data_IF_570337631151
#
_entry.id   IF_570337631151
#
_cell.length_a   1.000
_cell.length_b   1.000
_cell.length_c   1.000
_cell.angle_alpha   90.00
_cell.angle_beta   90.00
_cell.angle_gamma   90.00
#
_symmetry.space_group_name_H-M   'P 1'
#
loop_
_entity.id
_entity.type
_entity.pdbx_description
1 polymer ?
#
# COMPACT_ATOMS: atom_id res chain seq x y z
N UNK A 1 3.63 26.32 20.90
CA UNK A 1 2.51 26.10 20.13
C UNK A 1 1.32 24.75 20.16
N UNK A 2 0.63 24.77 20.84
CA UNK A 2 -0.51 23.98 20.93
C UNK A 2 -0.88 23.04 19.71
N UNK A 3 -0.72 21.69 19.69
CA UNK A 3 -0.89 21.26 17.93
C UNK A 3 -2.12 20.65 18.18
N UNK A 4 -3.36 21.57 17.32
CA UNK A 4 -4.89 21.30 17.27
C UNK A 4 -4.83 19.81 16.74
N UNK A 5 -4.95 18.91 17.47
CA UNK A 5 -5.35 17.39 16.89
C UNK A 5 -6.86 17.89 15.93
N UNK A 6 -6.30 17.67 14.88
CA UNK A 6 -8.02 17.61 13.60
C UNK A 6 -9.38 16.91 14.42
N UNK A 7 -10.15 17.62 13.80
CA UNK A 7 -11.60 16.25 14.30
C UNK A 7 -11.80 15.05 14.45
N UNK A 8 -10.68 14.68 13.88
CA UNK A 8 -11.10 13.07 12.81
C UNK A 8 -10.41 12.37 14.06
N UNK A 9 -9.14 12.88 14.88
CA UNK A 9 -8.37 12.09 16.00
C UNK A 9 -9.13 11.77 17.04
N UNK A 10 -10.30 11.98 17.09
CA UNK A 10 -11.45 11.77 18.16
C UNK A 10 -12.64 10.57 17.41
N UNK A 11 -12.83 10.31 16.28
CA UNK A 11 -13.60 9.80 15.58
C UNK A 11 -12.94 8.29 15.71
N UNK A 12 -11.78 8.06 15.42
CA UNK A 12 -11.47 6.60 15.16
C UNK A 12 -11.52 5.72 16.37
N UNK A 13 -11.16 5.92 17.56
CA UNK A 13 -11.68 5.32 18.28
C UNK A 13 -12.57 4.59 18.41
N UNK A 14 -14.18 5.61 17.93
CA UNK A 14 -15.36 5.24 18.37
C UNK A 14 -15.56 4.07 16.73
N UNK A 15 -15.63 4.11 15.83
CA UNK A 15 -15.35 3.04 15.00
C UNK A 15 -14.44 2.11 15.33
N UNK A 16 -13.78 1.76 15.55
CA UNK A 16 -13.43 1.04 16.23
C UNK A 16 -13.44 -0.05 17.14
N UNK A 17 -14.31 0.77 18.26
CA UNK A 17 -15.54 0.29 19.42
C UNK A 17 -16.23 -0.62 18.67
N UNK A 18 -17.07 0.52 17.46
CA UNK A 18 -18.61 -0.22 17.16
C UNK A 18 -18.26 -1.83 16.32
N UNK A 19 -16.77 -1.78 16.03
CA UNK A 19 -16.60 -3.03 14.96
C UNK A 19 -16.05 -4.07 15.74
N UNK A 20 -15.64 -3.67 16.84
CA UNK A 20 -15.22 -4.80 18.50
C UNK A 20 -16.44 -4.55 18.95
N UNK A 21 -17.46 -4.65 19.16
CA UNK A 21 -19.05 -4.61 19.66
C UNK A 21 -19.61 -5.44 19.13
N UNK A 22 -19.89 -5.16 17.12
CA UNK A 22 -20.52 -5.90 16.40
C UNK A 22 -19.59 -7.37 16.49
N UNK A 23 -18.40 -7.64 16.36
CA UNK A 23 -17.55 -8.61 16.16
C UNK A 23 -18.05 -9.76 18.19
N UNK A 24 -17.62 -9.01 18.85
CA UNK A 24 -17.68 -9.73 20.57
C UNK A 24 -19.68 -10.55 20.69
N UNK A 25 -20.27 -9.37 19.76
CA UNK A 25 -22.11 -9.85 19.63
C UNK A 25 -22.19 -11.17 19.10
N UNK A 26 -21.29 -11.33 17.72
CA UNK A 26 -21.60 -11.87 17.10
C UNK A 26 -20.62 -13.64 17.42
N UNK A 27 -20.15 -13.18 18.39
CA UNK A 27 -19.25 -14.81 19.12
C UNK A 27 -19.65 -14.80 20.33
N UNK A 28 -21.13 -14.11 21.09
CA UNK A 28 -21.70 -14.42 21.80
C UNK A 28 -23.20 -14.97 21.35
N UNK A 29 -23.51 -14.67 19.92
CA UNK A 29 -24.64 -15.43 19.47
C UNK A 29 -24.31 -16.59 19.30
N UNK A 30 -23.21 -17.29 18.98
CA UNK A 30 -22.65 -18.53 18.68
C UNK A 30 -23.46 -19.53 19.49
N UNK A 31 -23.28 -19.61 20.86
CA UNK A 31 -23.84 -20.76 21.72
C UNK A 31 -25.01 -21.05 21.39
N UNK A 32 -25.79 -20.39 20.86
CA UNK A 32 -27.68 -20.54 20.76
C UNK A 32 -27.69 -21.54 19.48
N UNK A 33 -26.61 -21.87 18.87
CA UNK A 33 -26.52 -22.60 17.34
C UNK A 33 -25.95 -24.02 17.63
N UNK A 34 -25.55 -24.55 19.44
CA UNK A 34 -25.26 -25.85 19.52
C UNK A 34 -25.97 -26.97 19.10
N UNK A 35 -25.57 -27.58 18.35
CA UNK A 35 -26.64 -28.56 17.62
C UNK A 35 -26.15 -30.09 18.58
N UNK A 36 -26.75 -30.40 19.86
CA UNK A 36 -25.84 -31.68 20.58
C UNK A 36 -26.23 -32.93 19.65
N UNK A 37 -24.99 -33.42 19.06
CA UNK A 37 -24.91 -34.87 18.45
C UNK A 37 -24.13 -35.60 19.26
N UNK A 38 -25.61 -36.89 18.92
CA UNK A 38 -24.74 -37.94 19.87
C UNK A 38 -24.99 -38.13 21.23
N UNK A 39 -25.76 -37.33 22.30
CA UNK A 39 -26.34 -37.52 23.54
C UNK A 39 -27.77 -38.51 23.52
N UNK A 40 -28.02 -39.87 24.54
CA UNK A 40 -29.02 -41.09 24.15
C UNK A 40 -30.06 -39.89 24.79
N UNK A 41 -31.15 -39.29 24.01
CA UNK A 41 -32.54 -39.02 24.29
C UNK A 41 -33.24 -39.97 24.43
N UNK A 42 -34.24 -40.04 25.37
CA UNK A 42 -35.61 -40.75 25.38
C UNK A 42 -36.38 -40.27 25.18
N UNK A 43 -37.09 -40.68 24.16
CA UNK A 43 -38.42 -39.95 23.85
C UNK A 43 -39.93 -40.63 23.92
N UNK A 44 -40.46 -40.13 25.03
CA UNK A 44 -42.05 -41.09 25.13
C UNK A 44 -43.10 -40.43 24.21
N UNK A 45 -43.97 -41.45 23.15
CA UNK A 45 -44.92 -41.08 22.39
C UNK A 45 -46.31 -41.16 22.75
N UNK A 46 -47.37 -40.39 22.85
CA UNK A 46 -48.21 -40.93 22.82
C UNK A 46 -49.60 -40.40 22.13
N UNK A 47 -49.77 -41.51 21.20
CA UNK A 47 -50.66 -41.14 19.89
C UNK A 47 -50.50 -42.07 18.68
N UNK A 48 -51.59 -42.38 17.86
CA UNK A 48 -51.22 -43.13 16.47
C UNK A 48 -50.47 -42.44 15.76
N UNK A 49 -49.13 -42.80 15.49
CA UNK A 49 -48.19 -42.58 14.66
C UNK A 49 -48.43 -43.10 13.37
N UNK A 50 -48.52 -43.14 11.74
CA UNK A 50 -48.70 -43.39 10.79
C UNK A 50 -47.10 -43.71 10.49
N UNK A 51 -46.41 -45.10 10.49
CA UNK A 51 -45.24 -44.66 9.88
C UNK A 51 -45.35 -45.62 8.48
N UNK A 52 -44.77 -45.03 7.35
CA UNK A 52 -44.67 -45.03 6.13
C UNK A 52 -43.22 -46.26 6.18
N UNK A 53 -42.91 -47.32 6.07
CA UNK A 53 -41.89 -48.00 5.60
C UNK A 53 -41.34 -47.91 4.23
N UNK A 54 -40.49 -46.92 4.15
CA UNK A 54 -39.38 -47.42 3.01
C UNK A 54 -38.80 -48.55 2.76
N UNK A 55 -38.68 -49.58 1.99
CA UNK A 55 -38.21 -50.42 1.81
C UNK A 55 -37.21 -50.14 1.51
N UNK A 56 -35.96 -49.34 2.04
CA UNK A 56 -34.44 -49.21 1.72
C UNK A 56 -34.12 -48.22 2.66
N UNK A 57 -33.47 -48.65 4.09
CA UNK A 57 -32.25 -47.70 4.58
C UNK A 57 -32.80 -46.30 5.01
N UNK A 58 -33.74 -45.93 5.53
CA UNK A 58 -34.11 -44.61 6.26
C UNK A 58 -35.80 -44.47 6.42
N UNK A 59 -35.71 -44.60 7.57
CA UNK A 59 -37.58 -44.09 7.65
C UNK A 59 -37.85 -43.09 8.52
N UNK A 60 -37.76 -41.80 7.76
CA UNK A 60 -38.64 -40.12 8.10
C UNK A 60 -39.63 -40.66 8.67
N UNK A 61 -39.65 -40.28 10.27
CA UNK A 61 -41.09 -40.27 10.71
C UNK A 61 -41.18 -39.04 11.74
N UNK A 62 -42.22 -38.09 10.69
CA UNK A 62 -42.67 -36.94 11.05
C UNK A 62 -44.16 -37.08 12.23
N UNK A 63 -43.25 -37.31 13.48
CA UNK A 63 -43.92 -37.54 15.09
C UNK A 63 -43.73 -36.20 15.93
N UNK A 64 -44.41 -35.63 16.44
CA UNK A 64 -44.28 -34.51 17.34
C UNK A 64 -43.81 -35.34 18.17
N UNK A 65 -42.65 -35.10 19.05
CA UNK A 65 -42.49 -36.14 20.23
C UNK A 65 -41.68 -35.05 21.29
N UNK A 66 -41.70 -34.92 22.55
CA UNK A 66 -41.41 -34.41 23.41
C UNK A 66 -40.28 -35.20 24.11
N UNK A 67 -39.23 -34.46 24.40
CA UNK A 67 -37.90 -34.84 25.57
C UNK A 67 -37.27 -33.75 26.51
N UNK A 68 -37.09 -34.29 26.98
CA UNK A 68 -36.23 -33.15 28.31
C UNK A 68 -34.15 -32.86 27.71
N UNK A 69 -34.01 -32.12 27.28
CA UNK A 69 -32.13 -31.19 27.80
C UNK A 69 -32.28 -30.66 28.93
N UNK A 70 -31.43 -30.61 30.04
CA UNK A 70 -31.24 -30.59 31.04
C UNK A 70 -32.20 -30.50 32.04
N UNK A 71 -33.26 -31.02 32.03
CA UNK A 71 -34.52 -30.79 32.69
C UNK A 71 -35.36 -30.20 32.40
N UNK A 72 -35.20 -29.25 31.21
CA UNK A 72 -36.46 -28.43 30.49
C UNK A 72 -37.02 -29.34 29.62
N UNK A 73 -38.48 -29.57 29.41
CA UNK A 73 -39.75 -30.13 28.35
C UNK A 73 -39.14 -29.00 26.81
N UNK A 74 -38.60 -30.33 25.70
CA UNK A 74 -38.42 -29.35 24.27
C UNK A 74 -39.51 -30.50 23.27
N UNK A 75 -40.25 -29.62 22.80
CA UNK A 75 -40.83 -30.43 21.99
C UNK A 75 -40.23 -30.37 20.77
N UNK A 76 -40.05 -31.10 19.53
CA UNK A 76 -40.14 -31.35 18.04
C UNK A 76 -40.20 -32.50 17.24
N UNK A 77 -39.71 -32.55 15.44
CA UNK A 77 -40.15 -33.33 14.67
C UNK A 77 -38.71 -34.52 14.70
N UNK A 78 -38.75 -35.67 14.75
CA UNK A 78 -37.81 -36.87 14.50
C UNK A 78 -37.60 -37.06 13.07
N UNK A 79 -36.70 -36.96 12.53
CA UNK A 79 -36.59 -36.76 11.02
C UNK A 79 -36.02 -38.22 10.77
N UNK A 80 -35.17 -38.81 11.27
CA UNK A 80 -34.33 -39.97 11.16
C UNK A 80 -34.01 -40.81 12.32
N UNK A 81 -34.53 -42.06 11.95
CA UNK A 81 -34.41 -43.03 13.17
C UNK A 81 -33.73 -44.45 12.60
N UNK A 82 -32.32 -45.10 13.07
CA UNK A 82 -31.88 -45.92 12.73
C UNK A 82 -31.57 -46.76 14.26
N UNK A 83 -33.09 -47.70 14.04
CA UNK A 83 -32.87 -48.98 15.22
C UNK A 83 -33.43 -50.41 14.49
N UNK A 84 -32.39 -51.15 15.12
CA UNK A 84 -32.89 -52.81 14.89
C UNK A 84 -33.80 -53.04 16.02
N UNK A 85 -35.15 -53.25 15.61
CA UNK A 85 -36.28 -54.68 16.54
C UNK A 85 -36.65 -53.50 17.72
N UNK A 86 -38.10 -53.22 16.87
CA UNK A 86 -39.43 -53.31 17.83
C UNK A 86 -39.97 -54.24 18.14
N UNK A 87 -39.46 -54.37 19.41
CA UNK A 87 -40.47 -55.73 19.79
C UNK A 87 -41.81 -55.04 20.51
N UNK A 88 -42.85 -55.86 19.93
CA UNK A 88 -44.19 -55.51 20.07
C UNK A 88 -44.65 -56.10 21.60
N UNK A 89 -45.00 -54.90 22.75
CA UNK A 89 -44.63 -55.44 23.86
C UNK A 89 -46.51 -55.27 23.90
N UNK A 90 -47.42 -56.73 24.01
CA UNK A 90 -48.52 -56.98 23.66
C UNK A 90 -49.64 -56.76 25.16
N UNK A 91 -48.64 -56.26 26.12
CA UNK A 91 -49.64 -55.79 27.10
C UNK A 91 -50.08 -54.18 26.87
N UNK A 92 -51.34 -53.75 26.14
CA UNK A 92 -51.90 -52.70 26.01
C UNK A 92 -51.75 -51.51 26.93
N UNK A 93 -50.73 -50.30 26.86
CA UNK A 93 -50.68 -49.47 27.54
C UNK A 93 -49.08 -49.16 27.50
N UNK A 94 -49.35 -48.14 26.32
CA UNK A 94 -47.97 -47.61 26.23
C UNK A 94 -46.25 -48.21 25.45
N UNK A 95 -46.33 -48.07 24.16
CA UNK A 95 -45.21 -48.66 23.65
C UNK A 95 -43.82 -47.73 24.10
N UNK A 96 -43.16 -47.83 24.66
CA UNK A 96 -42.19 -47.54 25.44
C UNK A 96 -40.75 -47.86 23.93
N UNK A 97 -40.75 -46.93 22.97
CA UNK A 97 -39.62 -47.54 22.12
C UNK A 97 -38.62 -46.41 21.78
N UNK A 98 -37.42 -47.66 22.46
CA UNK A 98 -35.73 -46.18 22.58
C UNK A 98 -35.74 -46.43 20.98
N UNK A 99 -36.39 -44.94 20.70
CA UNK A 99 -35.51 -44.73 19.03
C UNK A 99 -34.42 -44.24 18.91
N UNK A 100 -33.38 -44.17 18.18
CA UNK A 100 -31.64 -44.17 18.57
C UNK A 100 -31.41 -43.28 16.93
N UNK A 101 -31.72 -41.73 17.35
CA UNK A 101 -31.68 -40.93 16.15
C UNK A 101 -30.24 -40.05 16.39
N UNK A 102 -29.30 -40.37 15.36
CA UNK A 102 -28.24 -39.18 15.23
C UNK A 102 -28.44 -37.58 14.90
N UNK A 103 -29.92 -37.47 14.79
CA UNK A 103 -30.02 -36.03 14.91
C UNK A 103 -31.97 -35.95 14.88
N UNK A 104 -32.13 -35.50 16.28
CA UNK A 104 -32.97 -34.74 16.65
C UNK A 104 -33.42 -33.43 16.14
N UNK A 105 -33.76 -32.50 15.37
CA UNK A 105 -34.06 -31.54 14.84
C UNK A 105 -34.81 -30.71 16.00
N UNK A 106 -34.63 -29.66 17.01
CA UNK A 106 -34.96 -29.44 17.84
C UNK A 106 -35.36 -28.12 16.73
N UNK A 107 -36.62 -27.46 16.33
CA UNK A 107 -37.14 -26.12 16.14
C UNK A 107 -37.23 -25.67 17.23
N UNK A 108 -35.99 -25.17 17.73
CA UNK A 108 -36.25 -24.12 18.63
C UNK A 108 -36.56 -22.53 17.48
N UNK A 109 -38.35 -22.65 18.08
CA UNK A 109 -38.78 -21.63 18.55
C UNK A 109 -37.63 -20.59 17.77
N UNK A 110 -37.37 -20.20 16.29
CA UNK A 110 -36.71 -19.01 15.84
C UNK A 110 -37.35 -18.15 16.47
N UNK A 111 -36.72 -16.98 17.29
CA UNK A 111 -36.86 -16.50 17.65
C UNK A 111 -37.02 -15.20 16.67
N UNK A 112 -37.73 -14.22 15.87
CA UNK A 112 -37.70 -13.45 15.12
C UNK A 112 -36.74 -12.31 15.32
N UNK A 113 -35.46 -13.43 15.49
CA UNK A 113 -34.36 -11.98 15.21
C UNK A 113 -33.50 -11.99 13.79
N UNK A 114 -34.57 -10.75 12.93
CA UNK A 114 -34.01 -10.21 11.83
C UNK A 114 -32.42 -9.39 11.82
N UNK A 115 -32.01 -9.56 12.92
CA UNK A 115 -30.37 -8.80 13.45
C UNK A 115 -29.32 -9.91 12.87
N UNK A 116 -30.04 -11.19 12.91
CA UNK A 116 -28.66 -12.57 12.50
C UNK A 116 -27.99 -11.86 11.13
N UNK A 117 -28.50 -11.97 10.05
CA UNK A 117 -28.29 -11.65 8.96
C UNK A 117 -27.75 -9.90 8.51
N UNK A 118 -28.13 -8.87 9.42
CA UNK A 118 -27.69 -7.70 9.57
C UNK A 118 -26.21 -7.71 9.65
N UNK A 119 -25.79 -7.71 10.37
CA UNK A 119 -24.23 -7.88 10.36
C UNK A 119 -23.38 -7.53 9.22
N UNK A 120 -22.96 -8.93 8.65
CA UNK A 120 -22.38 -8.28 7.49
C UNK A 120 -22.44 -7.11 6.39
N UNK A 121 -24.13 -6.83 6.26
CA UNK A 121 -24.25 -5.25 6.01
C UNK A 121 -23.85 -4.64 6.40
N UNK A 122 -24.26 -4.14 8.17
CA UNK A 122 -23.56 -2.70 8.67
C UNK A 122 -22.22 -2.64 8.66
N UNK A 123 -21.46 -3.66 8.89
CA UNK A 123 -20.05 -3.44 8.43
C UNK A 123 -19.52 -2.58 7.15
N UNK A 124 -20.02 -3.60 6.02
CA UNK A 124 -19.80 -3.07 4.71
C UNK A 124 -20.73 -1.81 4.34
N UNK A 125 -21.57 -1.24 4.76
CA UNK A 125 -22.11 -0.10 5.13
C UNK A 125 -21.68 0.90 5.71
N UNK A 126 -20.84 1.03 6.93
CA UNK A 126 -19.93 1.80 7.54
C UNK A 126 -18.64 1.54 7.03
N UNK A 127 -18.03 0.71 6.88
CA UNK A 127 -16.69 0.98 5.33
C UNK A 127 -17.05 2.08 4.28
N UNK A 128 -18.42 1.60 3.74
CA UNK A 128 -18.95 2.60 2.65
C UNK A 128 -18.94 3.71 2.88
N UNK A 129 -19.76 3.82 3.91
CA UNK A 129 -19.88 5.58 4.41
C UNK A 129 -18.43 6.37 5.11
N UNK A 130 -17.42 5.17 5.42
CA UNK A 130 -15.98 6.15 5.31
C UNK A 130 -15.22 6.37 4.86
N UNK A 131 -15.81 5.75 3.43
CA UNK A 131 -14.98 6.07 2.29
C UNK A 131 -15.90 7.16 1.22
N UNK A 132 -17.30 7.09 1.78
CA UNK A 132 -17.81 8.34 0.59
C UNK A 132 -18.05 9.73 1.66
N UNK A 133 -17.32 10.11 3.26
CA UNK A 133 -17.53 11.23 3.69
C UNK A 133 -16.06 11.63 3.65
N UNK A 134 -14.86 10.58 3.09
CA UNK A 134 -13.57 10.96 2.86
C UNK A 134 -13.62 11.83 1.28
N UNK A 135 -14.61 11.24 0.68
CA UNK A 135 -14.17 12.17 -0.45
C UNK A 135 -14.86 13.30 -0.83
N UNK A 136 -16.37 13.63 0.02
CA UNK A 136 -16.77 14.53 0.27
C UNK A 136 -15.80 16.01 0.80
N UNK A 137 -15.01 15.29 1.63
CA UNK A 137 -14.21 16.78 2.09
C UNK A 137 -12.76 17.05 1.37
N UNK A 138 -12.77 16.21 0.49
CA UNK A 138 -11.96 16.72 -0.68
C UNK A 138 -12.79 17.94 -1.56
N UNK A 139 -13.66 17.70 -1.59
CA UNK A 139 -14.64 18.31 -2.60
C UNK A 139 -15.02 19.83 -1.59
N UNK A 140 -15.29 19.61 -0.79
CA UNK A 140 -15.10 21.14 0.04
C UNK A 140 -14.04 21.76 -0.30
N UNK A 141 -12.69 21.20 0.45
CA UNK A 141 -11.24 21.93 0.44
C UNK A 141 -11.13 22.64 -1.09
N UNK A 142 -11.69 22.07 -2.08
CA UNK A 142 -11.31 22.13 -3.71
C UNK A 142 -12.56 23.48 -3.51
N UNK A 143 -13.61 23.54 -3.32
CA UNK A 143 -14.60 24.81 -3.30
C UNK A 143 -14.06 26.21 -2.99
N UNK A 144 -13.58 25.68 -1.45
CA UNK A 144 -12.77 26.91 -0.83
C UNK A 144 -12.06 27.96 -1.28
N UNK A 145 -10.89 26.72 -1.89
CA UNK A 145 -9.70 27.14 -2.74
C UNK A 145 -9.75 28.00 -4.12
N UNK A 146 -11.31 27.48 -4.60
CA UNK A 146 -11.72 28.32 -5.66
C UNK A 146 -12.11 29.49 -5.79
N UNK A 147 -12.91 29.56 -4.49
CA UNK A 147 -13.89 30.46 -4.09
C UNK A 147 -12.96 31.76 -3.45
N UNK A 148 -11.87 31.45 -2.59
CA UNK A 148 -10.55 32.20 -2.46
C UNK A 148 -10.02 32.54 -3.41
N UNK A 149 -9.84 32.13 -4.92
CA UNK A 149 -8.86 32.69 -5.96
C UNK A 149 -9.62 33.93 -6.89
N UNK A 150 -10.89 33.57 -6.51
CA UNK A 150 -12.11 34.46 -7.11
C UNK A 150 -12.53 35.92 -6.32
N UNK A 151 -11.97 35.91 -4.95
CA UNK A 151 -12.13 37.39 -4.51
C UNK A 151 -11.24 38.22 -4.13
N UNK A 152 -10.98 39.34 -5.42
CA UNK A 152 -9.83 40.50 -5.32
C UNK A 152 -9.57 41.12 -4.02
N UNK A 153 -10.11 40.96 -2.99
CA UNK A 153 -9.79 41.57 -1.51
C UNK A 153 -9.34 40.79 -0.78
N UNK A 154 -9.26 39.46 -1.24
CA UNK A 154 -8.42 38.40 -0.06
C UNK A 154 -6.95 38.77 0.07
N UNK A 155 -6.82 39.02 1.58
CA UNK A 155 -5.53 39.34 1.74
C UNK A 155 -4.30 38.51 1.78
N UNK A 156 -3.67 39.41 0.91
CA UNK A 156 -2.34 37.95 0.54
C UNK A 156 -1.61 36.99 2.15
N UNK A 157 -1.80 37.86 2.99
CA UNK A 157 -1.02 37.48 4.56
C UNK A 157 -1.87 36.24 5.18
N UNK A 158 -3.12 36.04 5.00
CA UNK A 158 -4.02 35.04 5.40
C UNK A 158 -3.54 33.36 4.76
N UNK A 159 -3.45 33.37 3.65
CA UNK A 159 -3.38 32.34 2.78
C UNK A 159 -1.50 31.77 3.33
N UNK A 160 -0.78 32.07 3.38
CA UNK A 160 0.28 31.71 3.82
C UNK A 160 0.24 30.37 4.94
N UNK A 161 -0.40 30.80 5.77
CA UNK A 161 -0.87 29.61 6.69
C UNK A 161 -1.69 28.46 6.46
N UNK A 162 -2.15 28.36 4.87
CA UNK A 162 -2.96 26.85 4.70
C UNK A 162 -1.70 26.12 4.49
N UNK A 163 -1.86 24.88 4.69
CA UNK A 163 -0.84 24.33 4.50
C UNK A 163 -0.79 23.13 3.38
N UNK A 164 -1.55 23.97 2.64
CA UNK A 164 -1.60 23.34 1.04
C UNK A 164 -2.06 24.58 -0.03
N UNK A 165 -1.30 25.54 0.00
CA UNK A 165 -0.73 26.63 -0.82
C UNK A 165 -0.18 25.35 -1.98
N UNK A 166 -1.04 25.45 -3.02
CA UNK A 166 -0.82 24.67 -4.18
C UNK A 166 0.44 24.59 -4.85
N UNK A 167 0.89 23.75 -5.59
CA UNK A 167 2.53 23.70 -5.68
C UNK A 167 2.73 25.16 -7.10
N UNK A 168 2.24 25.53 -7.31
CA UNK A 168 1.67 26.85 -8.71
C UNK A 168 2.41 27.85 -8.18
N UNK A 169 1.63 28.11 -6.73
CA UNK A 169 1.65 29.25 -5.82
C UNK A 169 3.32 29.36 -5.42
N UNK A 170 3.90 28.19 -5.07
CA UNK A 170 5.63 28.06 -4.48
C UNK A 170 6.54 28.15 -5.36
N UNK A 171 5.88 27.47 -6.98
CA UNK A 171 6.49 27.46 -8.00
C UNK A 171 6.43 28.75 -8.59
N UNK A 172 5.52 29.61 -8.14
CA UNK A 172 5.38 31.26 -8.93
C UNK A 172 6.63 32.14 -8.03
N UNK A 173 6.68 31.76 -6.53
CA UNK A 173 7.20 32.81 -5.58
C UNK A 173 8.68 32.35 -6.02
N UNK A 174 8.97 31.24 -6.19
CA UNK A 174 10.59 30.66 -6.42
C UNK A 174 11.29 30.83 -7.93
N UNK A 175 10.06 31.10 -8.76
CA UNK A 175 9.88 31.71 -10.34
C UNK A 175 10.28 30.53 -11.07
N UNK A 176 10.07 29.40 -10.85
CA UNK A 176 10.29 27.70 -11.31
C UNK A 176 10.10 27.55 -13.00
N UNK A 177 8.88 28.46 -12.92
CA UNK A 177 8.24 27.98 -14.40
C UNK A 177 7.21 27.38 -14.72
N UNK A 178 7.75 27.43 -15.97
CA UNK A 178 5.98 26.27 -16.81
C UNK A 178 6.09 24.93 -15.75
N UNK A 179 4.99 23.98 -15.35
CA UNK A 179 4.92 22.62 -14.99
C UNK A 179 4.93 22.17 -16.85
N UNK A 180 6.20 21.00 -16.10
CA UNK A 180 6.53 20.47 -17.61
C UNK A 180 6.23 18.60 -17.38
N UNK A 181 6.79 18.47 -16.51
CA UNK A 181 5.99 16.87 -16.18
C UNK A 181 5.63 16.73 -14.34
N UNK A 182 4.62 15.67 -14.51
CA UNK A 182 4.51 15.16 -12.89
C UNK A 182 4.40 14.05 -12.81
N UNK A 183 5.47 13.20 -11.82
CA UNK A 183 5.66 12.30 -11.46
C UNK A 183 5.00 11.97 -9.77
N UNK A 184 4.44 10.55 -9.74
CA UNK A 184 3.89 10.04 -8.32
C UNK A 184 4.10 9.19 -7.87
N UNK A 185 4.43 8.81 -6.71
CA UNK A 185 4.90 7.54 -6.40
C UNK A 185 3.78 5.84 -6.95
N UNK A 186 4.90 5.45 -7.02
CA UNK A 186 4.10 3.51 -7.34
C UNK A 186 3.36 3.41 -6.85
N UNK A 187 2.03 2.86 -6.86
CA UNK A 187 1.27 2.66 -5.92
C UNK A 187 1.75 1.00 -6.29
N UNK A 188 1.78 0.37 -4.78
CA UNK A 188 2.16 -0.90 -4.73
C UNK A 188 1.25 -2.03 -5.09
N UNK A 189 0.66 -2.17 -6.05
CA UNK A 189 -0.31 -2.92 -7.05
C UNK A 189 -0.45 -4.27 -6.11
N UNK A 190 0.85 -4.79 -6.08
CA UNK A 190 0.74 -6.26 -5.23
C UNK A 190 0.28 -6.36 -4.15
N UNK A 191 -0.06 -5.49 -3.31
CA UNK A 191 -1.06 -5.58 -2.14
C UNK A 191 -2.05 -5.67 -2.22
N UNK A 192 -2.77 -5.17 -3.65
CA UNK A 192 -3.96 -5.29 -4.26
C UNK A 192 -4.67 -6.66 -4.74
N UNK A 193 -3.50 -7.27 -4.93
CA UNK A 193 -3.81 -8.67 -5.82
C UNK A 193 -3.91 -9.89 -4.79
N UNK A 194 -2.66 -9.17 -3.41
CA UNK A 194 -2.63 -10.20 -1.82
C UNK A 194 -3.52 -10.29 -1.52
N UNK A 195 -4.47 -9.27 -1.26
CA UNK A 195 -5.29 -8.96 -0.81
C UNK A 195 -6.47 -10.33 -1.06
N UNK A 196 -7.01 -9.81 -2.45
CA UNK A 196 -8.18 -10.56 -3.19
C UNK A 196 -7.47 -12.32 -3.09
N UNK A 197 -6.44 -12.61 -3.04
CA UNK A 197 -5.78 -14.03 -3.07
C UNK A 197 -5.87 -14.24 -1.97
N UNK A 198 -6.07 -14.03 -0.97
CA UNK A 198 -6.03 -14.54 0.80
C UNK A 198 -7.49 -14.20 0.88
N UNK A 199 -8.36 -13.72 0.57
CA UNK A 199 -10.00 -13.49 0.85
C UNK A 199 -10.92 -14.73 -0.03
N UNK A 200 -10.04 -15.14 -1.22
CA UNK A 200 -10.45 -16.06 -1.99
C UNK A 200 -10.82 -17.43 -1.41
N UNK A 201 -10.24 -17.94 -0.40
CA UNK A 201 -10.47 -19.24 0.13
C UNK A 201 -11.83 -19.12 1.02
N UNK A 202 -11.78 -18.22 1.64
CA UNK A 202 -12.64 -17.35 3.23
C UNK A 202 -13.99 -17.44 1.79
N UNK A 203 -13.83 -16.87 1.08
CA UNK A 203 -15.29 -16.83 0.34
C UNK A 203 -16.13 -18.09 -0.19
N UNK A 204 -15.02 -19.39 -0.47
CA UNK A 204 -15.06 -20.83 -0.86
C UNK A 204 -15.51 -21.10 0.40
N UNK A 205 -15.37 -21.12 1.76
CA UNK A 205 -14.95 -22.00 2.89
C UNK A 205 -16.66 -21.35 3.21
N UNK A 206 -16.85 -20.27 3.60
CA UNK A 206 -18.02 -19.65 3.75
C UNK A 206 -18.97 -20.24 2.77
N UNK A 207 -18.94 -20.80 1.62
CA UNK A 207 -19.99 -21.45 0.80
C UNK A 207 -19.87 -22.99 1.14
N UNK A 208 -19.18 -23.46 1.32
CA UNK A 208 -18.84 -25.18 1.88
C UNK A 208 -19.17 -24.97 3.72
N UNK A 209 -19.90 -24.30 4.20
CA UNK A 209 -20.07 -24.38 5.41
C UNK A 209 -19.17 -24.81 6.24
N UNK A 210 -17.71 -25.25 5.89
CA UNK A 210 -16.77 -25.55 7.10
C UNK A 210 -16.53 -24.45 8.29
N UNK A 211 -17.05 -24.79 9.53
CA UNK A 211 -16.96 -23.91 10.83
C UNK A 211 -15.91 -23.99 11.65
N UNK A 212 -14.20 -23.66 10.81
CA UNK A 212 -13.45 -23.93 11.10
C UNK A 212 -12.30 -22.31 11.93
N UNK A 213 -12.39 -22.28 13.14
CA UNK A 213 -11.90 -20.94 13.84
C UNK A 213 -10.56 -20.64 13.01
N UNK A 214 -9.75 -21.65 12.53
CA UNK A 214 -8.68 -21.78 11.77
C UNK A 214 -8.54 -20.09 10.47
N UNK A 215 -10.00 -20.30 9.49
CA UNK A 215 -10.44 -19.52 8.60
C UNK A 215 -10.57 -18.35 9.20
N UNK A 216 -11.29 -18.09 10.08
CA UNK A 216 -11.23 -16.70 10.99
C UNK A 216 -10.04 -15.96 11.18
N UNK A 217 -9.45 -16.60 11.55
CA UNK A 217 -7.73 -16.35 11.88
C UNK A 217 -7.06 -16.00 10.55
N UNK A 218 -7.07 -16.42 9.55
CA UNK A 218 -7.08 -16.37 8.72
C UNK A 218 -7.21 -15.20 7.70
N UNK A 219 -8.94 -14.73 7.68
CA UNK A 219 -9.87 -14.06 7.52
C UNK A 219 -9.12 -12.66 8.18
N UNK A 220 -8.57 -12.48 9.43
CA UNK A 220 -8.82 -11.45 10.18
C UNK A 220 -7.00 -11.07 9.41
N UNK A 221 -6.16 -11.83 9.91
CA UNK A 221 -5.20 -11.38 9.72
C UNK A 221 -5.06 -10.95 7.76
N UNK A 222 -5.80 -11.50 6.97
CA UNK A 222 -5.81 -11.06 5.40
C UNK A 222 -6.71 -9.18 5.59
N UNK A 223 -7.53 -9.38 6.47
CA UNK A 223 -7.78 -8.04 6.45
C UNK A 223 -6.98 -6.95 7.23
N UNK A 224 -6.42 -7.24 8.29
CA UNK A 224 -5.38 -6.65 8.76
C UNK A 224 -4.29 -6.26 7.53
N UNK A 225 -3.97 -6.68 6.88
CA UNK A 225 -2.88 -6.62 5.86
C UNK A 225 -3.37 -6.07 4.75
N UNK A 226 -4.72 -6.19 4.46
CA UNK A 226 -5.34 -5.13 3.86
C UNK A 226 -5.62 -3.75 4.41
N UNK A 227 -6.03 -3.80 5.70
CA UNK A 227 -6.15 -2.22 6.19
C UNK A 227 -4.94 -1.51 6.32
N UNK A 228 -3.44 -2.58 6.49
CA UNK A 228 -2.22 -2.04 6.58
C UNK A 228 -1.80 -0.99 5.36
N UNK A 229 -2.30 -1.95 4.17
CA UNK A 229 -1.56 -2.30 2.33
C UNK A 229 -2.55 -0.80 2.37
N UNK A 230 -3.63 -0.52 2.83
CA UNK A 230 -4.23 0.26 2.34
C UNK A 230 -3.79 2.00 2.90
N UNK A 231 -3.46 2.01 4.67
CA UNK A 231 -2.89 2.88 4.74
C UNK A 231 -1.49 3.24 4.48
N UNK A 232 -1.19 2.18 3.80
CA UNK A 232 0.59 2.39 3.11
C UNK A 232 0.84 3.12 1.93
N UNK A 233 -0.83 2.38 1.42
CA UNK A 233 -0.97 3.12 -0.04
C UNK A 233 -1.41 4.63 -0.46
N UNK A 234 -2.12 5.21 1.40
CA UNK A 234 -2.68 6.51 1.11
C UNK A 234 -1.28 6.97 1.53
N UNK A 235 -0.90 7.16 2.54
CA UNK A 235 0.67 7.52 2.85
C UNK A 235 1.61 7.93 1.89
N UNK A 236 1.65 6.79 0.62
CA UNK A 236 2.15 7.27 -0.69
C UNK A 236 2.10 7.92 -1.78
N UNK A 237 0.44 8.12 -1.54
CA UNK A 237 -0.48 8.97 -2.66
C UNK A 237 -0.10 10.50 -2.62
N UNK A 238 0.37 10.91 -1.33
CA UNK A 238 0.84 12.44 -1.32
C UNK A 238 2.74 12.29 -2.08
N UNK A 239 3.00 11.47 -2.66
CA UNK A 239 4.34 11.99 -3.34
C UNK A 239 4.00 12.29 -4.69
N UNK A 240 4.46 13.56 -4.72
CA UNK A 240 4.26 14.47 -6.05
C UNK A 240 5.57 14.67 -6.34
N UNK A 241 6.08 15.16 -7.63
CA UNK A 241 7.46 15.34 -8.29
C UNK A 241 6.86 16.14 -9.59
N UNK A 242 6.65 17.30 -9.46
CA UNK A 242 6.57 18.12 -10.49
C UNK A 242 7.72 19.43 -11.16
N UNK A 243 8.20 18.80 -12.06
CA UNK A 243 9.20 19.52 -12.78
C UNK A 243 8.39 20.44 -13.41
N UNK A 244 9.21 21.78 -13.07
CA UNK A 244 9.15 22.88 -13.86
C UNK A 244 10.37 23.62 -15.06
N UNK A 245 10.53 24.32 -16.05
CA UNK A 245 11.33 24.75 -16.68
C UNK A 245 12.62 25.06 -16.41
N UNK A 246 12.50 25.63 -14.69
CA UNK A 246 13.74 26.26 -14.23
C UNK A 246 13.85 25.85 -12.78
N UNK A 247 13.42 24.17 -12.53
CA UNK A 247 13.27 23.69 -11.17
C UNK A 247 12.70 22.35 -11.25
N UNK A 248 12.83 21.89 -9.87
CA UNK A 248 12.05 20.73 -9.25
C UNK A 248 11.21 20.97 -7.75
N UNK A 249 9.73 20.26 -7.92
CA UNK A 249 9.17 21.02 -6.42
C UNK A 249 8.59 19.07 -6.26
N UNK A 250 9.53 19.18 -5.25
CA UNK A 250 8.91 17.39 -4.69
C UNK A 250 8.40 17.26 -3.56
N UNK A 251 7.07 17.30 -3.56
CA UNK A 251 6.01 17.05 -1.95
C UNK A 251 6.36 15.54 -1.54
N UNK A 252 6.82 15.25 -0.56
CA UNK A 252 6.77 14.17 0.65
C UNK A 252 5.79 14.63 1.70
N UNK A 253 4.74 13.66 1.92
CA UNK A 253 3.67 14.00 3.28
C UNK A 253 3.92 15.29 3.65
N UNK A 254 5.07 15.53 4.82
CA UNK A 254 5.23 16.98 4.89
C UNK A 254 6.56 17.42 4.83
N UNK A 255 7.11 16.89 4.11
CA UNK A 255 8.98 17.21 3.49
C UNK A 255 8.16 18.25 2.62
N UNK A 256 8.65 19.14 1.92
CA UNK A 256 8.66 19.81 0.65
C UNK A 256 9.93 20.20 0.61
N UNK A 257 10.48 19.68 -0.81
CA UNK A 257 11.62 20.04 -1.40
C UNK A 257 11.49 20.57 -2.65
N UNK A 258 11.88 22.02 -2.77
CA UNK A 258 12.11 22.86 -3.74
C UNK A 258 13.35 23.69 -4.33
N UNK A 259 13.49 22.76 -5.41
CA UNK A 259 15.43 23.48 -6.14
C UNK A 259 15.00 23.93 -7.08
N UNK A 260 15.84 25.28 -7.37
CA UNK A 260 15.75 25.48 -9.10
C UNK A 260 17.08 24.78 -8.89
N UNK A 261 16.88 24.59 -11.01
CA UNK A 261 18.06 24.22 -11.40
C UNK A 261 19.48 25.16 -11.59
N UNK A 262 19.43 25.97 -11.01
CA UNK A 262 20.60 26.59 -10.72
C UNK A 262 21.69 26.61 -9.27
N UNK A 263 20.17 26.30 -8.41
CA UNK A 263 21.09 25.18 -7.03
C UNK A 263 21.04 24.61 -6.75
N UNK A 264 21.26 23.65 -7.73
CA UNK A 264 21.68 22.47 -7.65
C UNK A 264 23.05 22.47 -7.77
N UNK A 265 23.26 21.98 -6.52
CA UNK A 265 25.11 21.63 -6.96
C UNK A 265 25.90 20.35 -7.44
N UNK A 266 24.67 19.14 -6.93
CA UNK A 266 25.32 18.11 -7.67
C UNK A 266 24.35 17.19 -7.83
N UNK A 267 24.58 16.25 -8.96
CA UNK A 267 23.34 14.90 -9.42
C UNK A 267 24.05 13.65 -9.18
N UNK A 268 23.52 12.85 -8.72
CA UNK A 268 24.00 11.33 -8.64
C UNK A 268 23.63 10.66 -8.97
N UNK A 269 23.71 9.94 -10.10
CA UNK A 269 23.08 8.56 -10.47
C UNK A 269 23.28 7.55 -10.50
N UNK A 270 22.81 6.37 -9.43
CA UNK A 270 23.39 5.11 -9.16
C UNK A 270 22.04 4.31 -9.81
N UNK A 271 22.68 3.17 -10.23
CA UNK A 271 21.88 2.32 -10.84
C UNK A 271 22.32 0.83 -10.59
N UNK A 272 22.24 0.41 -9.94
CA UNK A 272 22.29 -1.11 -9.54
C UNK A 272 21.76 -2.42 -10.26
N UNK A 273 22.53 -2.84 -10.51
CA UNK A 273 21.53 -4.03 -11.35
C UNK A 273 22.06 -5.19 -10.96
N UNK A 274 20.93 -6.19 -10.18
CA UNK A 274 21.06 -7.41 -9.42
C UNK A 274 20.76 -8.35 -10.29
N UNK A 275 21.11 -9.23 -10.71
CA UNK A 275 20.23 -10.34 -11.50
C UNK A 275 19.05 -9.49 -12.48
N UNK A 276 18.06 -9.83 -12.56
CA UNK A 276 16.98 -9.33 -13.11
C UNK A 276 16.30 -8.24 -12.75
N UNK A 277 16.72 -7.68 -11.42
CA UNK A 277 16.52 -6.54 -10.71
C UNK A 277 17.03 -5.18 -11.19
N UNK A 278 16.58 -4.57 -11.51
CA UNK A 278 17.71 -2.89 -11.54
C UNK A 278 16.88 -2.05 -10.73
N UNK A 279 17.67 -1.62 -9.89
CA UNK A 279 17.73 -0.08 -9.12
C UNK A 279 17.90 1.14 -9.24
N UNK A 280 17.24 2.05 -8.68
CA UNK A 280 17.59 3.47 -9.17
C UNK A 280 17.22 4.08 -8.23
N UNK A 281 18.45 5.11 -8.14
CA UNK A 281 18.91 5.89 -7.08
C UNK A 281 19.17 7.16 -7.55
N UNK A 282 18.55 8.43 -7.53
CA UNK A 282 18.97 9.53 -8.01
C UNK A 282 19.28 10.44 -6.91
N UNK A 283 20.28 11.31 -6.70
CA UNK A 283 20.37 11.90 -5.49
C UNK A 283 20.51 13.73 -6.19
N UNK A 284 20.07 14.69 -5.59
CA UNK A 284 20.24 15.59 -5.83
C UNK A 284 20.37 16.22 -4.85
N UNK A 285 21.71 17.11 -4.84
CA UNK A 285 22.21 18.05 -3.55
C UNK A 285 21.82 19.77 -3.95
N UNK A 286 21.46 20.46 -3.54
CA UNK A 286 20.72 21.71 -2.89
C UNK A 286 21.97 22.69 -2.21
N UNK A 287 22.66 23.49 -2.43
CA UNK A 287 23.69 24.46 -1.42
C UNK A 287 24.24 23.49 -0.65
N UNK A 288 25.53 21.95 -0.64
CA UNK A 288 26.09 22.20 0.07
C UNK A 288 25.46 20.87 1.28
N UNK A 289 24.14 20.86 2.06
CA UNK A 289 23.55 20.85 2.95
C UNK A 289 22.14 19.63 3.07
N UNK A 290 21.84 20.15 1.80
CA UNK A 290 20.36 19.48 1.74
C UNK A 290 20.49 18.57 -0.07
N UNK A 291 19.66 17.33 0.69
CA UNK A 291 19.53 16.35 -0.41
C UNK A 291 18.11 15.96 -0.87
N UNK A 292 17.58 15.71 -2.05
CA UNK A 292 16.42 14.97 -2.03
C UNK A 292 16.93 13.41 -2.74
N UNK A 293 16.51 12.55 -2.47
CA UNK A 293 16.60 11.14 -3.06
C UNK A 293 15.31 10.38 -3.77
N UNK A 294 15.46 10.24 -5.18
CA UNK A 294 14.79 9.62 -5.71
C UNK A 294 14.97 8.43 -5.88
N UNK A 295 14.11 7.16 -5.61
CA UNK A 295 14.39 5.95 -5.65
C UNK A 295 13.64 5.35 -6.09
N UNK A 296 13.69 3.81 -6.68
CA UNK A 296 12.69 3.32 -7.33
C UNK A 296 10.64 2.95 -6.61
N UNK A 297 10.15 4.14 -5.42
CA UNK A 297 9.25 4.20 -5.06
C UNK A 297 8.17 5.48 -6.00
N UNK A 298 9.26 5.96 -7.12
CA UNK A 298 8.60 6.72 -7.97
C UNK A 298 8.54 6.15 -9.14
N UNK A 299 7.16 6.35 -9.44
CA UNK A 299 6.46 5.74 -10.97
C UNK A 299 7.53 6.16 -12.16
N UNK A 300 8.45 5.88 -13.12
CA UNK A 300 9.02 6.39 -13.81
C UNK A 300 10.01 6.33 -13.60
N UNK A 301 10.38 6.41 -12.31
CA UNK A 301 11.90 6.72 -12.22
C UNK A 301 12.95 6.60 -13.12
N UNK A 302 13.37 6.00 -14.26
CA UNK A 302 13.92 6.02 -15.00
C UNK A 302 13.99 7.57 -15.94
N UNK A 303 12.45 7.12 -16.24
CA UNK A 303 12.16 8.85 -17.26
C UNK A 303 12.75 9.78 -16.52
N UNK A 304 12.16 10.03 -15.27
CA UNK A 304 12.24 10.87 -14.02
C UNK A 304 13.73 11.59 -13.57
N UNK A 305 14.59 10.72 -13.87
CA UNK A 305 16.16 10.52 -13.21
C UNK A 305 16.67 11.06 -14.63
N UNK A 306 16.49 10.44 -15.46
CA UNK A 306 17.19 10.65 -17.02
C UNK A 306 16.64 12.31 -17.16
N UNK A 307 15.92 12.91 -17.07
CA UNK A 307 15.32 14.33 -17.36
C UNK A 307 15.75 15.02 -16.00
N UNK A 308 16.03 14.39 -14.36
CA UNK A 308 16.82 15.14 -13.56
C UNK A 308 17.94 15.62 -13.92
N UNK A 309 18.52 14.32 -14.19
CA UNK A 309 20.17 14.45 -14.63
C UNK A 309 20.13 15.33 -15.85
N UNK A 310 19.47 15.79 -16.91
CA UNK A 310 20.00 16.37 -18.38
C UNK A 310 19.56 17.70 -17.86
N UNK A 311 18.07 18.12 -17.23
CA UNK A 311 17.99 19.35 -16.90
C UNK A 311 18.20 20.11 -16.08
N UNK A 312 18.88 19.27 -15.29
CA UNK A 312 20.07 19.67 -14.08
C UNK A 312 21.41 20.51 -14.53
N UNK A 313 22.10 19.13 -15.56
CA UNK A 313 23.18 19.70 -16.15
C UNK A 313 23.17 20.63 -17.05
N UNK A 314 22.23 20.46 -17.78
CA UNK A 314 22.18 22.11 -18.60
C UNK A 314 21.92 23.33 -18.04
N UNK A 315 21.55 23.27 -16.65
CA UNK A 315 21.72 24.50 -15.99
C UNK A 315 23.23 24.74 -15.29
N UNK A 316 23.75 24.00 -15.12
CA UNK A 316 25.18 23.78 -14.12
C UNK A 316 25.85 24.36 -15.51
N UNK A 317 25.87 23.68 -16.71
CA UNK A 317 27.38 23.59 -17.30
C UNK A 317 28.23 24.99 -17.62
N UNK A 318 27.10 25.96 -17.83
CA UNK A 318 27.45 27.37 -18.22
C UNK A 318 28.52 27.64 -17.35
N UNK A 319 27.96 27.28 -15.92
CA UNK A 319 29.19 28.08 -14.65
C UNK A 319 30.48 26.72 -14.56
N UNK A 320 30.29 25.69 -14.98
CA UNK A 320 31.40 24.36 -14.88
C UNK A 320 32.39 25.03 -16.29
N UNK A 321 31.80 25.03 -17.30
CA UNK A 321 32.51 25.60 -18.60
C UNK A 321 33.59 27.17 -17.87
N UNK A 322 32.63 27.87 -17.40
CA UNK A 322 33.46 28.84 -17.59
C UNK A 322 34.49 28.84 -16.15
N UNK A 323 34.54 28.49 -15.04
CA UNK A 323 35.36 27.76 -14.06
C UNK A 323 36.58 26.93 -15.03
N UNK A 324 36.07 25.55 -15.88
CA UNK A 324 37.44 25.33 -16.28
C UNK A 324 38.27 26.03 -17.26
N UNK A 325 37.94 26.92 -18.31
CA UNK A 325 38.06 27.81 -18.90
C UNK A 325 39.07 28.60 -18.21
N UNK A 326 38.59 29.43 -17.04
CA UNK A 326 39.45 30.03 -15.86
C UNK A 326 40.71 29.17 -15.54
N UNK A 327 41.07 28.24 -15.48
CA UNK A 327 41.97 27.19 -14.81
C UNK A 327 41.69 26.25 -13.80
N UNK A 328 40.48 26.61 -13.29
CA UNK A 328 39.89 26.27 -11.90
C UNK A 328 40.07 24.49 -11.60
N UNK A 329 40.94 23.85 -10.84
CA UNK A 329 40.09 22.73 -10.45
C UNK A 329 39.00 22.56 -10.14
N UNK A 330 38.40 20.91 -10.75
CA UNK A 330 37.00 21.43 -10.84
C UNK A 330 36.85 19.65 -10.08
N UNK A 331 36.08 19.72 -9.04
CA UNK A 331 36.00 18.05 -7.99
C UNK A 331 34.90 17.58 -8.70
N UNK A 332 35.25 15.94 -9.00
CA UNK A 332 34.12 15.05 -9.40
C UNK A 332 34.73 13.59 -8.34
N UNK A 333 34.46 13.91 -7.42
CA UNK A 333 34.87 12.64 -6.80
C UNK A 333 35.87 12.35 -6.52
N UNK A 334 37.01 11.11 -6.62
CA UNK A 334 38.19 11.17 -6.59
C UNK A 334 38.77 11.95 -7.94
N UNK A 335 37.74 12.30 -8.98
CA UNK A 335 38.47 13.46 -9.99
C UNK A 335 38.73 14.72 -9.48
N UNK A 336 39.89 15.36 -10.26
CA UNK A 336 39.91 16.44 -10.44
C UNK A 336 40.62 16.96 -11.71
N UNK A 337 39.39 17.84 -12.36
CA UNK A 337 39.65 18.23 -13.95
C UNK A 337 40.03 19.75 -13.33
N UNK A 338 40.99 19.94 -14.21
CA UNK A 338 41.26 21.92 -14.77
C UNK A 338 42.20 21.70 -16.10
N UNK A 339 41.99 23.00 -16.90
CA UNK A 339 42.42 22.96 -18.42
C UNK A 339 43.54 22.56 -18.80
N UNK A 340 44.47 21.86 -17.77
CA UNK A 340 45.93 21.40 -18.45
C UNK A 340 45.75 20.13 -18.05
N UNK A 341 45.04 19.09 -16.99
CA UNK A 341 44.83 17.79 -17.31
C UNK A 341 43.52 17.64 -16.45
N UNK A 342 44.21 16.39 -15.34
CA UNK A 342 43.65 15.18 -15.10
C UNK A 342 44.07 14.90 -14.04
N UNK A 343 43.67 15.73 -12.91
CA UNK A 343 44.35 14.25 -11.68
C UNK A 343 43.52 13.50 -11.16
N UNK A 344 44.15 12.07 -10.80
CA UNK A 344 43.16 10.85 -10.58
C UNK A 344 43.96 10.32 -9.39
N UNK A 345 43.38 10.70 -7.99
CA UNK A 345 43.78 10.61 -6.76
C UNK A 345 45.10 11.67 -6.73
N UNK A 346 46.42 11.19 -6.76
CA UNK A 346 47.50 11.99 -5.81
C UNK A 346 48.38 12.28 -7.78
N UNK A 347 48.28 11.68 -8.79
CA UNK A 347 48.78 11.54 -10.18
C UNK A 347 48.16 12.62 -11.06
N UNK A 348 48.89 13.72 -11.57
CA UNK A 348 48.40 14.19 -12.32
C UNK A 348 49.01 13.88 -13.76
N UNK A 349 47.94 14.08 -14.40
CA UNK A 349 47.82 13.40 -16.08
C UNK A 349 47.11 14.76 -17.15
N UNK A 350 48.59 15.16 -18.05
CA UNK A 350 48.15 16.32 -18.79
C UNK A 350 46.88 15.95 -19.50
N UNK A 351 46.59 16.29 -20.28
CA UNK A 351 45.44 16.04 -21.57
C UNK A 351 45.93 15.14 -22.85
N UNK A 352 47.18 15.53 -23.49
CA UNK A 352 47.66 14.94 -24.75
C UNK A 352 48.37 13.37 -24.33
N UNK A 353 47.88 13.14 -22.80
CA UNK A 353 48.62 11.42 -22.12
C UNK A 353 47.29 10.76 -21.78
N UNK A 354 46.31 11.47 -22.17
CA UNK A 354 44.58 10.86 -22.08
C UNK A 354 44.04 10.03 -23.18
N UNK A 355 44.53 8.45 -23.13
CA UNK A 355 44.07 8.40 -24.76
C UNK A 355 43.11 7.53 -24.63
N UNK A 356 41.86 7.65 -23.36
CA UNK A 356 40.67 6.63 -22.99
C UNK A 356 39.76 7.70 -22.02
N UNK A 357 38.64 8.46 -22.25
CA UNK A 357 38.06 8.95 -21.13
C UNK A 357 36.43 8.76 -21.69
N UNK A 358 35.75 7.12 -21.26
CA UNK A 358 34.26 7.10 -21.41
C UNK A 358 33.42 6.63 -20.54
N UNK A 359 32.22 6.62 -20.18
CA UNK A 359 31.19 6.01 -19.68
C UNK A 359 31.07 4.14 -20.32
N UNK A 360 31.35 3.33 -19.35
CA UNK A 360 30.98 2.24 -19.69
C UNK A 360 30.59 1.36 -18.56
N UNK A 361 29.58 0.02 -19.02
CA UNK A 361 28.91 -0.70 -17.54
C UNK A 361 28.86 0.18 -16.16
N UNK A 362 28.64 1.35 -15.88
CA UNK A 362 28.00 2.26 -14.58
C UNK A 362 29.55 2.28 -14.47
N UNK A 363 30.42 2.40 -15.00
CA UNK A 363 31.99 3.09 -14.82
C UNK A 363 32.11 4.11 -15.79
N UNK A 364 32.66 5.25 -15.33
CA UNK A 364 33.95 5.96 -15.52
C UNK A 364 35.14 5.44 -16.07
N UNK A 365 36.00 4.74 -16.67
CA UNK A 365 36.94 4.48 -17.31
C UNK A 365 37.96 5.66 -18.19
N UNK A 366 39.15 5.45 -17.58
CA UNK A 366 39.88 6.42 -17.73
C UNK A 366 40.97 5.54 -18.21
N UNK A 367 42.17 5.82 -19.24
CA UNK A 367 43.17 5.71 -19.38
C UNK A 367 43.78 6.50 -20.02
N UNK A 368 45.51 6.68 -19.09
CA UNK A 368 46.28 8.13 -19.31
C UNK A 368 47.13 7.98 -18.45
N UNK A 369 48.73 8.21 -19.77
CA UNK A 369 49.89 8.13 -19.40
C UNK A 369 50.19 6.98 -18.20
N UNK A 370 49.57 5.63 -18.31
CA UNK A 370 50.02 4.31 -17.78
C UNK A 370 48.78 4.44 -16.52
N UNK A 371 48.17 5.14 -15.98
CA UNK A 371 47.46 5.18 -15.37
C UNK A 371 45.67 4.19 -16.52
N UNK A 372 45.37 3.02 -15.45
CA UNK A 372 43.77 3.02 -15.72
C UNK A 372 42.98 2.81 -14.57
N UNK A 373 42.23 3.66 -14.87
CA UNK A 373 41.27 3.94 -13.40
C UNK A 373 39.63 4.08 -13.56
N UNK A 374 39.04 2.93 -13.13
CA UNK A 374 37.49 2.97 -13.17
C UNK A 374 37.42 3.62 -11.91
N UNK A 375 36.15 4.09 -12.21
CA UNK A 375 35.35 5.04 -11.00
C UNK A 375 33.77 4.58 -11.32
N UNK A 376 32.99 4.37 -9.84
CA UNK A 376 31.86 4.27 -10.42
C UNK A 376 30.73 5.46 -10.52
N UNK A 377 30.16 5.40 -11.09
CA UNK A 377 28.59 6.88 -11.68
C UNK A 377 28.43 6.81 -10.64
N UNK A 378 27.93 5.65 -9.86
CA UNK A 378 27.21 5.65 -8.26
C UNK A 378 28.07 6.95 -7.51
N UNK A 379 29.38 7.02 -7.42
CA UNK A 379 30.04 7.65 -6.54
C UNK A 379 30.43 9.43 -7.18
N UNK A 380 30.74 9.29 -8.39
CA UNK A 380 30.98 10.20 -9.32
C UNK A 380 29.69 11.83 -9.33
N UNK A 381 29.62 12.65 -8.83
CA UNK A 381 28.64 13.71 -8.85
C UNK A 381 28.97 13.84 -10.37
N UNK A 382 27.43 14.47 -11.37
CA UNK A 382 27.83 15.16 -12.46
C UNK A 382 28.58 14.76 -13.56
N UNK A 383 28.25 13.36 -13.63
CA UNK A 383 28.98 12.77 -14.64
C UNK A 383 28.86 13.13 -15.92
N UNK A 384 27.67 14.01 -16.45
CA UNK A 384 27.74 14.07 -17.90
C UNK A 384 28.32 15.85 -17.82
N UNK A 385 28.71 16.42 -16.87
CA UNK A 385 29.49 17.43 -16.94
C UNK A 385 30.72 17.11 -17.15
N UNK A 386 31.29 16.22 -16.57
CA UNK A 386 32.63 15.39 -16.41
C UNK A 386 33.14 15.01 -17.64
N UNK A 387 32.44 14.53 -18.35
CA UNK A 387 32.73 13.71 -19.68
C UNK A 387 32.53 14.84 -20.90
N UNK A 388 31.49 15.69 -20.76
CA UNK A 388 31.89 17.05 -21.89
C UNK A 388 32.66 17.58 -21.47
N UNK A 389 33.25 17.71 -20.14
CA UNK A 389 34.61 19.14 -20.07
C UNK A 389 35.82 18.12 -20.52
N UNK A 390 36.22 17.12 -19.98
CA UNK A 390 37.07 15.87 -20.67
C UNK A 390 37.39 15.52 -21.85
N UNK A 391 36.33 16.05 -23.03
CA UNK A 391 36.27 15.91 -24.53
C UNK A 391 36.19 17.08 -24.90
N UNK A 392 35.52 18.31 -24.41
CA UNK A 392 36.05 19.45 -24.87
C UNK A 392 38.14 19.64 -24.96
N UNK A 393 38.45 19.29 -23.64
CA UNK A 393 39.79 19.54 -23.12
C UNK A 393 40.80 18.61 -24.69
N UNK A 394 40.64 17.45 -24.54
CA UNK A 394 41.16 16.41 -25.63
C UNK A 394 41.15 17.04 -27.18
N UNK A 395 40.04 17.20 -26.83
CA UNK A 395 39.80 17.92 -28.91
C UNK A 395 40.25 19.31 -28.36
N UNK A 396 40.59 20.38 -27.79
CA UNK A 396 41.46 21.52 -28.08
C UNK A 396 42.79 21.07 -28.40
N UNK A 397 43.69 20.00 -27.73
CA UNK A 397 45.53 19.50 -27.92
C UNK A 397 44.93 18.43 -29.16
N UNK A 398 44.61 18.06 -29.73
CA UNK A 398 44.62 17.63 -31.02
C UNK A 398 44.18 18.54 -32.00
N UNK A 399 44.03 19.70 -31.72
CA UNK A 399 43.70 20.65 -33.04
C UNK A 399 45.02 21.79 -33.21
N UNK A 400 46.20 21.51 -31.91
CA UNK A 400 47.27 21.76 -32.13
C UNK A 400 48.39 21.59 -32.82
N UNK A 401 48.37 19.80 -32.74
CA UNK A 401 49.01 19.15 -33.48
C UNK A 401 48.86 19.07 -34.88
#
# INVERSE_FOLDING_TARGET
MSKKRGPWARLTPLFIMIALGAGLASVWAWPAYTYKFGERVMVSYTGPCETTYGRRGGSTTDCPATWTVDGVEVSGELTDSVGEDIRDSSDGGAMVTSVWGSTARTQVQQPEYGLGLAGPWVLLASVALAFTSSALDKRRTRRRIAQGLEDPNADPLDLADTPDLTPELLALERRLGRPVAEYTSRAPIGWLLFGGVLFFPLGYSLFQGIETVFEYLVALAGAGAMVWGTIKIRRRKAWRATFFDNGVHVRQDKRIFTCGWQEVTAVLAAVTIQGATKRHKYTVWRNSEESYVFDDDWSGIDELGQRLVRDANQAMLPRYVESFDAGVALKFADLVVNRDGLSVGNQFVPWGAVTHFALSNGMVEIRAGGVHKLQAVADTPNVPILLALANAARKRVTRVE
#
